data_IF_182250474978
#
_entry.id   IF_182250474978
#
_cell.length_a   1.000
_cell.length_b   1.000
_cell.length_c   1.000
_cell.angle_alpha   90.00
_cell.angle_beta   90.00
_cell.angle_gamma   90.00
#
_symmetry.space_group_name_H-M   'P 1'
#
loop_
_entity.id
_entity.type
_entity.pdbx_description
1 polymer ?
#
# COMPACT_ATOMS: atom_id res chain seq x y z
N UNK A 1 -2.48 2.23 4.38
CA UNK A 1 -1.64 1.40 4.78
C UNK A 1 -1.98 1.53 6.48
N UNK A 2 -2.51 0.89 6.96
CA UNK A 2 -3.27 1.06 8.47
C UNK A 2 -1.88 0.03 9.19
N UNK A 3 -2.53 -1.06 9.35
CA UNK A 3 -1.62 -1.83 10.31
C UNK A 3 -0.96 -3.18 10.38
N UNK A 4 0.15 -3.96 10.69
CA UNK A 4 -0.27 -5.24 10.45
C UNK A 4 -0.12 -6.08 12.28
N UNK A 5 -0.38 -7.27 11.95
CA UNK A 5 -0.35 -8.40 13.15
C UNK A 5 0.17 -9.72 13.31
N UNK A 6 0.94 -9.79 14.30
CA UNK A 6 0.79 -11.02 14.60
C UNK A 6 2.55 -11.63 13.26
N UNK A 7 3.41 -10.29 13.39
CA UNK A 7 4.71 -10.62 12.20
C UNK A 7 5.57 -11.82 12.70
N UNK A 8 5.99 -12.92 12.12
CA UNK A 8 6.91 -13.11 12.53
C UNK A 8 8.03 -12.62 12.44
N UNK A 9 8.97 -13.15 14.32
CA UNK A 9 9.64 -11.77 14.36
C UNK A 9 11.23 -13.26 13.83
N UNK A 10 12.22 -11.81 13.07
CA UNK A 10 13.40 -12.24 12.51
C UNK A 10 14.40 -12.11 13.52
N UNK A 11 14.79 -11.22 14.23
CA UNK A 11 15.52 -10.69 15.61
C UNK A 11 15.03 -12.33 16.55
N UNK A 12 16.46 -12.64 16.80
CA UNK A 12 16.63 -13.52 18.47
C UNK A 12 15.83 -12.73 19.40
N UNK A 13 16.16 -11.40 19.35
CA UNK A 13 16.07 -10.26 20.85
C UNK A 13 14.34 -9.91 21.35
N UNK A 14 13.28 -10.76 19.94
CA UNK A 14 12.41 -10.44 19.98
C UNK A 14 11.66 -9.28 19.91
N UNK A 15 12.24 -8.24 19.43
CA UNK A 15 11.79 -6.97 18.80
C UNK A 15 12.21 -6.99 17.59
N UNK A 16 11.60 -6.54 16.33
CA UNK A 16 11.62 -5.98 14.84
C UNK A 16 11.18 -4.63 15.16
N UNK A 17 11.79 -3.56 13.88
CA UNK A 17 11.77 -2.42 13.52
C UNK A 17 10.93 -2.82 12.20
N UNK A 18 9.57 -2.62 12.16
CA UNK A 18 8.63 -3.33 10.46
C UNK A 18 8.87 -1.79 10.03
N UNK A 19 8.56 -1.90 8.35
CA UNK A 19 8.32 -1.41 7.62
C UNK A 19 7.68 -1.69 6.59
N UNK A 20 7.16 -1.12 5.65
CA UNK A 20 6.55 -1.84 4.58
C UNK A 20 6.68 -0.79 3.48
N UNK A 21 7.36 -1.42 2.10
CA UNK A 21 7.18 -1.15 0.87
C UNK A 21 6.05 -1.37 0.00
N UNK A 22 5.34 -0.36 -0.32
CA UNK A 22 4.21 -0.42 -1.28
C UNK A 22 4.63 -0.50 -2.98
N UNK A 23 4.51 -1.36 -3.62
CA UNK A 23 5.02 -1.49 -4.89
C UNK A 23 3.43 -1.41 -6.18
N UNK A 24 3.43 -0.77 -6.78
CA UNK A 24 2.48 -0.82 -8.08
C UNK A 24 3.20 -0.48 -9.18
N UNK A 25 2.88 -1.41 -10.14
CA UNK A 25 3.62 -1.09 -11.89
C UNK A 25 4.89 -0.95 -11.51
N UNK A 26 4.96 0.44 -12.18
CA UNK A 26 6.73 1.15 -12.40
C UNK A 26 6.90 2.07 -11.15
N UNK A 27 6.58 1.90 -10.01
CA UNK A 27 5.93 3.24 -8.67
C UNK A 27 6.15 1.98 -7.74
N UNK A 28 7.22 2.46 -6.59
CA UNK A 28 7.12 2.11 -4.84
C UNK A 28 7.14 3.50 -4.36
N UNK A 29 6.46 2.97 -2.91
CA UNK A 29 7.04 3.89 -1.64
C UNK A 29 7.00 3.38 -0.45
N UNK A 30 7.86 4.12 0.35
CA UNK A 30 8.35 3.06 1.62
C UNK A 30 7.13 3.89 2.87
N UNK A 31 7.04 3.47 3.96
CA UNK A 31 5.97 3.78 4.65
C UNK A 31 7.49 4.25 5.75
N UNK A 32 6.80 4.68 7.05
CA UNK A 32 7.59 4.96 8.44
C UNK A 32 7.86 3.64 8.79
N UNK A 33 8.83 3.41 9.46
CA UNK A 33 9.51 2.46 10.62
C UNK A 33 9.09 2.78 11.67
N UNK A 34 8.34 1.63 11.84
CA UNK A 34 7.82 1.48 13.80
C UNK A 34 8.53 0.83 14.45
N UNK A 35 9.49 1.55 15.22
CA UNK A 35 10.31 0.51 16.01
C UNK A 35 9.50 -0.79 17.41
N UNK A 36 10.86 -1.78 17.53
CA UNK A 36 9.86 -2.34 18.50
C UNK A 36 9.07 -3.31 18.68
N UNK A 37 8.45 -3.64 17.52
CA UNK A 37 6.78 -4.68 17.38
C UNK A 37 7.28 -5.55 16.25
N UNK A 38 6.02 -6.46 16.70
CA UNK A 38 5.47 -6.88 15.50
C UNK A 38 4.11 -6.75 15.69
N UNK A 39 3.63 -5.45 15.58
CA UNK A 39 2.02 -5.36 15.24
C UNK A 39 2.11 -3.55 14.99
N UNK A 40 3.11 -3.35 14.08
CA UNK A 40 3.08 -1.87 13.74
C UNK A 40 1.43 -1.19 13.17
N UNK A 41 1.67 -0.09 13.80
CA UNK A 41 0.57 0.77 13.14
C UNK A 41 1.05 1.82 12.55
N UNK A 42 0.87 2.00 11.49
CA UNK A 42 1.47 3.05 10.45
C UNK A 42 0.36 3.83 10.17
N UNK A 43 -0.77 3.90 10.24
CA UNK A 43 -1.61 4.54 9.53
C UNK A 43 -1.26 5.77 8.42
N UNK A 44 -0.60 4.87 7.67
CA UNK A 44 -0.23 6.28 6.59
C UNK A 44 -1.25 6.16 5.38
N UNK A 45 -1.62 7.29 4.52
CA UNK A 45 -1.74 6.98 3.07
C UNK A 45 -0.76 7.53 2.32
N UNK A 46 -0.58 6.48 1.28
CA UNK A 46 0.56 6.40 0.14
C UNK A 46 -0.26 6.96 -0.99
N UNK A 47 0.20 7.42 -1.68
CA UNK A 47 -0.50 7.93 -2.81
C UNK A 47 0.70 8.34 -4.25
N UNK A 48 0.11 7.17 -4.88
CA UNK A 48 0.86 7.03 -6.07
C UNK A 48 0.42 8.24 -7.09
N UNK A 49 1.27 9.33 -7.63
CA UNK A 49 0.59 10.00 -8.99
C UNK A 49 1.08 9.23 -10.35
N UNK A 50 0.01 9.79 -11.26
CA UNK A 50 0.98 9.29 -12.73
C UNK A 50 1.01 7.92 -13.16
N UNK A 51 0.40 7.14 -12.41
CA UNK A 51 0.85 5.95 -12.97
C UNK A 51 0.13 5.64 -14.69
N UNK A 52 0.90 5.40 -15.12
CA UNK A 52 0.80 4.75 -16.81
C UNK A 52 0.09 3.03 -16.28
N UNK A 53 -1.18 3.13 -16.84
CA UNK A 53 -1.65 1.93 -17.31
C UNK A 53 -1.81 1.88 -18.92
N UNK A 54 -0.97 0.27 -19.51
CA UNK A 54 -0.84 0.31 -21.22
C UNK A 54 -2.13 -0.51 -21.26
N UNK A 55 -3.06 -0.06 -21.91
CA UNK A 55 -4.15 -1.76 -22.32
C UNK A 55 -5.57 -0.60 -22.45
N UNK A 56 -6.64 -1.49 -22.71
CA UNK A 56 -8.15 -1.00 -22.92
C UNK A 56 -8.36 -1.27 -21.37
N UNK A 57 -8.92 0.14 -21.18
CA UNK A 57 -9.53 0.83 -19.74
C UNK A 57 -10.46 -0.40 -19.28
N UNK A 58 -11.09 -1.04 -20.24
CA UNK A 58 -12.24 -2.04 -19.50
C UNK A 58 -11.63 -3.53 -18.90
N UNK A 59 -10.51 -3.77 -19.51
CA UNK A 59 -9.46 -5.05 -19.29
C UNK A 59 -8.86 -4.68 -17.99
N UNK A 60 -8.40 -3.45 -17.21
CA UNK A 60 -8.18 -3.03 -16.39
C UNK A 60 -8.75 -2.69 -15.14
N UNK A 61 -10.51 -2.59 -15.56
CA UNK A 61 -11.40 -2.81 -14.64
C UNK A 61 -11.42 -4.07 -14.40
N UNK A 62 -11.65 -5.07 -15.48
CA UNK A 62 -11.93 -6.18 -15.22
C UNK A 62 -10.98 -6.86 -14.44
N UNK A 63 -9.74 -7.07 -14.51
CA UNK A 63 -8.11 -7.84 -13.95
C UNK A 63 -7.80 -6.64 -13.77
N UNK A 64 -7.62 -5.68 -12.98
CA UNK A 64 -6.23 -4.81 -12.26
C UNK A 64 -5.33 -5.13 -11.93
N UNK A 65 -4.38 -4.47 -12.10
CA UNK A 65 -2.62 -4.84 -11.87
C UNK A 65 -2.75 -5.06 -10.19
N UNK A 66 -2.11 -6.08 -10.25
CA UNK A 66 -2.08 -6.29 -8.59
C UNK A 66 -0.93 -5.34 -7.71
N UNK A 67 -1.27 -5.04 -6.71
CA UNK A 67 -0.67 -4.44 -5.98
C UNK A 67 0.16 -5.10 -5.03
N UNK A 68 2.06 -4.96 -4.32
CA UNK A 68 2.93 -5.62 -4.10
C UNK A 68 2.68 -4.83 -2.61
N UNK A 69 2.75 -5.40 -1.36
CA UNK A 69 3.30 -5.00 -0.45
C UNK A 69 4.67 -6.02 0.28
N UNK A 70 5.62 -5.43 0.90
CA UNK A 70 6.36 -5.97 1.10
C UNK A 70 7.01 -5.50 2.32
N UNK A 71 6.79 -6.54 3.51
CA UNK A 71 7.44 -6.18 4.63
C UNK A 71 8.79 -6.43 5.09
N UNK A 72 9.28 -5.49 5.80
CA UNK A 72 11.16 -5.61 5.80
C UNK A 72 11.26 -5.21 7.62
N UNK A 73 12.18 -5.75 8.31
CA UNK A 73 13.03 -5.33 9.57
C UNK A 73 13.93 -4.56 8.84
N UNK A 74 14.09 -3.14 9.74
CA UNK A 74 14.85 -2.34 10.11
C UNK A 74 16.05 -2.37 10.45
N UNK A 75 17.20 -2.95 9.97
CA UNK A 75 18.58 -3.05 11.01
C UNK A 75 19.24 -1.56 10.99
N UNK A 76 19.48 -1.30 11.98
CA UNK A 76 20.59 0.11 11.64
C UNK A 76 22.21 -0.08 11.67
N UNK A 77 22.28 -1.26 12.32
CA UNK A 77 23.59 -1.84 11.92
C UNK A 77 23.94 -3.32 10.47
N UNK A 78 23.02 -3.39 10.53
CA UNK A 78 23.06 -4.70 9.32
C UNK A 78 22.23 -4.71 8.01
N UNK A 79 21.77 -5.33 7.50
CA UNK A 79 20.79 -5.41 5.93
C UNK A 79 19.56 -5.32 6.69
N UNK A 80 18.62 -4.71 6.09
CA UNK A 80 17.41 -4.91 6.43
C UNK A 80 16.60 -6.12 5.76
N UNK A 81 15.92 -6.93 6.82
CA UNK A 81 15.61 -8.20 6.93
C UNK A 81 14.16 -8.52 6.37
N UNK A 82 13.67 -9.22 4.98
CA UNK A 82 12.58 -9.43 5.05
C UNK A 82 11.73 -10.50 5.32
N UNK A 83 10.55 -9.36 5.83
CA UNK A 83 9.64 -10.46 6.94
C UNK A 83 8.69 -11.45 5.97
N UNK A 84 8.44 -10.63 4.81
CA UNK A 84 7.44 -11.11 4.15
C UNK A 84 6.40 -10.22 3.40
N UNK A 85 5.23 -10.82 2.67
CA UNK A 85 4.87 -10.15 1.53
C UNK A 85 3.33 -10.07 1.00
N UNK A 86 2.60 -9.57 1.00
CA UNK A 86 1.05 -9.74 0.62
C UNK A 86 1.42 -9.13 -1.27
N UNK A 87 0.23 -9.98 -1.73
CA UNK A 87 -0.18 -9.64 -3.47
C UNK A 87 -1.36 -9.48 -2.72
N UNK A 88 -2.15 -7.92 -3.35
CA UNK A 88 -3.64 -7.73 -3.25
C UNK A 88 -3.90 -6.90 -4.46
N UNK A 89 -4.93 -6.82 -4.43
CA UNK A 89 -6.04 -6.52 -5.81
C UNK A 89 -6.36 -5.21 -5.29
N UNK A 90 -6.43 -3.77 -6.09
CA UNK A 90 -7.04 -2.59 -5.51
C UNK A 90 -8.45 -2.49 -6.36
N UNK A 91 -9.30 -1.92 -5.27
CA UNK A 91 -10.72 -1.52 -5.85
C UNK A 91 -10.64 -0.40 -6.42
N UNK A 92 -11.62 -0.72 -7.48
CA UNK A 92 -12.23 0.39 -8.36
C UNK A 92 -13.03 1.29 -7.59
N UNK A 93 -13.75 0.99 -6.56
CA UNK A 93 -15.03 1.67 -6.34
C UNK A 93 -14.58 2.71 -5.25
N UNK A 94 -14.96 3.82 -5.19
CA UNK A 94 -14.71 4.95 -4.48
C UNK A 94 -14.79 4.91 -2.82
N UNK A 95 -14.84 3.78 -2.29
CA UNK A 95 -14.53 3.55 -1.15
C UNK A 95 -14.30 2.13 -0.46
N UNK A 96 -13.19 2.41 -0.94
CA UNK A 96 -12.26 0.95 -0.91
C UNK A 96 -12.38 0.95 1.22
N UNK A 97 -12.68 -0.46 1.36
CA UNK A 97 -12.88 -1.00 2.93
C UNK A 97 -11.94 -1.20 2.70
N UNK A 98 -11.13 -1.52 4.00
CA UNK A 98 -10.13 -1.83 4.93
C UNK A 98 -10.34 -3.62 5.25
N UNK A 99 -9.10 -4.37 4.47
CA UNK A 99 -9.41 -5.67 5.18
C UNK A 99 -7.85 -6.52 5.52
N UNK A 100 -7.97 -7.58 5.96
CA UNK A 100 -7.16 -8.74 6.41
C UNK A 100 -6.19 -8.89 5.07
N UNK A 101 -5.11 -9.15 4.81
CA UNK A 101 -4.29 -9.70 3.82
C UNK A 101 -3.20 -10.39 4.65
N UNK A 102 -3.39 -11.81 3.81
CA UNK A 102 -1.89 -12.23 4.98
C UNK A 102 -0.77 -11.85 4.22
N UNK A 103 0.15 -12.26 5.31
CA UNK A 103 1.58 -12.03 4.36
C UNK A 103 2.25 -13.04 4.62
N UNK A 104 2.53 -13.45 3.26
CA UNK A 104 3.72 -15.02 2.87
C UNK A 104 4.93 -14.64 2.47
N UNK A 105 5.75 -15.66 3.62
CA UNK A 105 7.00 -15.96 3.26
C UNK A 105 7.29 -17.52 3.04
N UNK A 106 8.39 -17.87 1.76
CA UNK A 106 8.29 -19.08 2.24
C UNK A 106 7.20 -20.01 2.14
N UNK A 107 5.99 -19.65 1.40
CA UNK A 107 4.66 -20.29 1.49
C UNK A 107 4.10 -20.67 2.81
N UNK A 108 4.55 -19.86 3.77
CA UNK A 108 3.90 -19.61 4.89
C UNK A 108 3.20 -18.45 5.39
N UNK A 109 1.78 -18.81 6.00
CA UNK A 109 1.34 -17.26 6.65
C UNK A 109 2.60 -16.79 7.77
N UNK A 110 2.64 -15.65 7.80
CA UNK A 110 3.70 -15.02 8.62
C UNK A 110 2.86 -13.58 9.64
N UNK A 111 1.97 -13.34 9.59
CA UNK A 111 1.25 -12.66 9.90
C UNK A 111 -0.27 -12.00 8.54
N UNK A 112 -0.75 -10.69 9.38
CA UNK A 112 -1.50 -10.35 8.24
C UNK A 112 -1.58 -9.06 8.35
N UNK A 113 -1.85 -7.97 7.18
CA UNK A 113 -1.99 -6.92 7.04
C UNK A 113 -3.48 -6.06 7.17
N UNK A 114 -3.47 -5.32 7.51
CA UNK A 114 -4.90 -4.58 7.41
C UNK A 114 -4.64 -3.28 6.28
N UNK A 115 -4.88 -3.47 5.11
CA UNK A 115 -4.68 -2.13 4.20
C UNK A 115 -6.44 -2.03 3.32
N UNK A 116 -6.41 -1.30 2.55
CA UNK A 116 -7.19 -0.65 1.55
C UNK A 116 -6.66 -0.24 0.55
N UNK A 117 -6.95 -0.50 -0.13
CA UNK A 117 -6.15 -0.16 -1.70
C UNK A 117 -6.87 -0.01 -2.68
N UNK A 118 -7.28 1.78 -3.27
CA UNK A 118 -8.13 1.95 -4.35
C UNK A 118 -6.98 2.45 -5.74
N UNK A 119 -8.19 2.02 -6.85
CA UNK A 119 -7.82 2.73 -7.74
C UNK A 119 -8.60 3.61 -8.72
N UNK A 120 -8.22 5.17 -8.63
CA UNK A 120 -8.91 5.72 -9.46
C UNK A 120 -8.83 6.20 -10.66
N UNK A 121 -9.44 6.10 -11.83
CA UNK A 121 -9.13 6.41 -13.13
C UNK A 121 -9.57 7.70 -13.21
N UNK A 122 -8.27 8.90 -13.83
CA UNK A 122 -8.96 10.17 -14.14
C UNK A 122 -8.83 10.03 -15.43
N UNK A 123 -10.39 10.54 -15.67
CA UNK A 123 -10.87 11.17 -17.37
C UNK A 123 -9.29 11.55 -17.68
N UNK A 124 -9.06 12.09 -18.86
CA UNK A 124 -8.26 13.31 -19.38
C UNK A 124 -9.45 13.77 -20.15
N UNK A 125 -9.67 14.92 -19.62
CA UNK A 125 -10.12 15.58 -20.21
C UNK A 125 -9.01 16.47 -21.76
N UNK A 126 -9.02 15.67 -22.78
CA UNK A 126 -8.10 15.67 -23.58
C UNK A 126 -6.26 14.89 -23.29
N UNK A 127 -5.70 14.16 -24.16
CA UNK A 127 -4.55 13.63 -23.56
C UNK A 127 -4.35 12.31 -23.28
N UNK A 128 -3.45 11.33 -23.41
CA UNK A 128 -3.75 9.64 -22.71
C UNK A 128 -2.98 9.37 -21.78
N UNK A 129 -3.90 8.40 -20.97
CA UNK A 129 -4.14 8.25 -19.61
C UNK A 129 -3.46 8.46 -18.76
N UNK A 130 -3.21 8.44 -17.52
CA UNK A 130 -2.37 8.58 -16.52
C UNK A 130 -3.64 8.30 -15.00
N UNK A 131 -3.25 7.38 -14.28
CA UNK A 131 -3.95 6.66 -13.32
C UNK A 131 -3.25 6.95 -11.89
N UNK A 132 -4.49 7.41 -11.17
CA UNK A 132 -3.66 6.95 -9.51
C UNK A 132 -4.41 6.17 -8.63
N UNK A 133 -3.52 5.85 -7.55
CA UNK A 133 -3.36 4.36 -6.70
C UNK A 133 -3.48 5.62 -5.98
N UNK A 134 -4.71 5.87 -4.92
CA UNK A 134 -4.51 6.04 -3.42
C UNK A 134 -5.10 5.03 -2.27
N UNK A 135 -4.02 4.62 -1.06
CA UNK A 135 -4.39 3.98 0.34
C UNK A 135 -4.71 4.54 1.25
N UNK A 136 -6.35 4.82 1.42
CA UNK A 136 -6.68 5.79 2.77
C UNK A 136 -6.41 4.94 3.99
N UNK A 137 -6.23 5.59 5.17
CA UNK A 137 -6.39 5.09 6.50
C UNK A 137 -8.10 5.67 6.86
N UNK A 138 -9.12 4.49 7.10
CA UNK A 138 -10.30 4.61 7.78
C UNK A 138 -10.42 5.91 8.50
N UNK A 139 -11.22 7.00 8.30
CA UNK A 139 -11.79 7.61 8.86
C UNK A 139 -11.48 9.46 8.43
N UNK A 140 -11.83 10.14 7.44
CA UNK A 140 -12.76 10.80 7.02
C UNK A 140 -13.05 11.86 5.53
N UNK A 141 -14.66 11.51 5.62
CA UNK A 141 -15.21 12.13 4.38
C UNK A 141 -14.73 13.16 4.50
N UNK A 142 -14.00 13.63 3.32
CA UNK A 142 -13.37 15.08 2.84
C UNK A 142 -14.35 14.90 1.04
N UNK A 143 -15.21 15.77 1.46
CA UNK A 143 -16.24 16.10 0.32
C UNK A 143 -15.26 16.67 -0.79
N UNK A 144 -15.46 16.33 -1.95
CA UNK A 144 -14.66 16.75 -2.98
C UNK A 144 -15.14 17.82 -3.60
N UNK A 145 -14.89 19.76 -2.90
CA UNK A 145 -15.06 20.72 -3.36
C UNK A 145 -14.66 21.49 -2.98
N UNK A 146 -13.12 21.80 -2.85
CA UNK A 146 -12.71 23.08 -2.44
C UNK A 146 -11.44 23.58 -3.48
N UNK A 147 -11.71 24.48 -4.49
CA UNK A 147 -10.72 24.95 -5.47
C UNK A 147 -9.82 25.91 -4.96
N UNK A 148 -9.64 26.36 -3.80
CA UNK A 148 -8.96 27.30 -3.11
C UNK A 148 -7.42 27.09 -3.60
N UNK A 149 -6.98 26.42 -3.74
CA UNK A 149 -5.74 26.11 -3.57
C UNK A 149 -4.70 25.75 -5.16
N UNK A 150 -4.75 26.62 -6.00
CA UNK A 150 -4.48 27.03 -6.92
C UNK A 150 -3.71 28.23 -6.88
N UNK A 151 -2.25 28.19 -7.45
CA UNK A 151 -1.51 29.31 -7.38
C UNK A 151 -0.96 29.86 -6.08
N UNK A 152 -0.29 29.28 -5.50
CA UNK A 152 1.08 29.97 -4.69
C UNK A 152 2.48 28.52 -5.21
#
# INVERSE_FOLDING_TARGET
MYQARDLMAMDKDSFSDPYAIVSFLHQSQKTVVIKNTLNPTWDQTLIFYEIEIFGDPQNVSDSPPNIVVEIYDHDTYGADEFMGRCICKPSLTRSPRLSWHPVIKANRNVGELLAAFELIQREKVSSPSCFQCWLLPSGSLRTQQDPTFAWC
#
